data_IF_956546388157
#
_entry.id   IF_956546388157
#
_cell.length_a   1.000
_cell.length_b   1.000
_cell.length_c   1.000
_cell.angle_alpha   90.00
_cell.angle_beta   90.00
_cell.angle_gamma   90.00
#
_symmetry.space_group_name_H-M   'P 1'
#
loop_
_entity.id
_entity.type
_entity.pdbx_description
1 polymer ?
#
# COMPACT_ATOMS: atom_id res chain seq x y z
N UNK A 1 4.85 -46.75 10.37
CA UNK A 1 5.84 -45.88 11.35
C UNK A 1 5.44 -45.36 12.45
N UNK A 2 6.13 -46.33 13.35
CA UNK A 2 5.54 -46.37 15.10
C UNK A 2 6.28 -44.74 15.01
N UNK A 3 5.12 -44.33 16.36
CA UNK A 3 5.35 -43.04 16.95
C UNK A 3 6.39 -42.57 17.49
N UNK A 4 7.12 -44.06 18.14
CA UNK A 4 8.71 -43.73 18.84
C UNK A 4 9.45 -43.43 17.56
N UNK A 5 9.50 -44.28 16.21
CA UNK A 5 10.08 -43.83 14.83
C UNK A 5 10.25 -42.16 14.44
N UNK A 6 8.66 -41.65 14.63
CA UNK A 6 8.64 -40.40 14.68
C UNK A 6 9.33 -39.35 15.31
N UNK A 7 8.81 -39.85 16.68
CA UNK A 7 9.69 -38.95 17.38
C UNK A 7 11.38 -38.80 18.00
N UNK A 8 11.86 -40.39 17.54
CA UNK A 8 13.09 -40.19 17.13
C UNK A 8 13.71 -39.27 16.25
N UNK A 9 12.98 -39.56 15.13
CA UNK A 9 12.86 -38.14 13.67
C UNK A 9 13.55 -37.10 14.10
N UNK A 10 12.36 -36.39 14.88
CA UNK A 10 12.39 -35.38 14.96
C UNK A 10 13.63 -34.96 16.44
N UNK A 11 13.85 -35.42 17.12
CA UNK A 11 14.81 -35.50 18.18
C UNK A 11 16.69 -35.65 17.41
N UNK A 12 16.75 -36.48 16.37
CA UNK A 12 17.50 -36.31 15.37
C UNK A 12 17.87 -35.44 14.22
N UNK A 13 16.63 -35.48 13.73
CA UNK A 13 16.98 -33.86 12.44
C UNK A 13 15.90 -32.57 13.17
N UNK A 14 16.45 -32.42 14.43
CA UNK A 14 16.53 -30.77 15.31
C UNK A 14 16.45 -30.33 13.81
N UNK A 15 15.16 -28.86 13.57
CA UNK A 15 15.10 -27.85 12.71
C UNK A 15 16.25 -27.04 13.77
N UNK A 16 17.43 -27.20 13.29
CA UNK A 16 18.48 -26.56 13.78
C UNK A 16 18.39 -24.63 13.49
N UNK A 17 17.52 -24.52 12.80
CA UNK A 17 17.24 -22.83 13.24
C UNK A 17 15.76 -22.95 13.43
N UNK A 18 15.99 -23.19 15.06
CA UNK A 18 15.03 -22.85 15.91
C UNK A 18 15.00 -21.63 16.31
N UNK A 19 13.94 -20.84 16.48
CA UNK A 19 13.99 -19.39 17.11
C UNK A 19 14.39 -20.03 18.93
N UNK A 20 14.97 -18.99 19.57
CA UNK A 20 15.79 -19.08 20.72
C UNK A 20 14.34 -18.95 21.59
N UNK A 21 14.08 -19.57 22.61
CA UNK A 21 12.42 -19.54 22.91
C UNK A 21 12.50 -18.35 24.38
N UNK A 22 14.18 -17.40 24.60
CA UNK A 22 14.09 -16.19 25.22
C UNK A 22 14.21 -15.02 24.28
N UNK A 23 14.70 -15.61 22.98
CA UNK A 23 14.89 -14.04 22.11
C UNK A 23 13.86 -14.26 20.76
N UNK A 24 12.73 -15.42 21.17
CA UNK A 24 12.06 -15.65 19.70
C UNK A 24 11.48 -14.03 19.50
N UNK A 25 11.09 -13.38 20.39
CA UNK A 25 10.35 -11.90 19.99
C UNK A 25 11.20 -11.12 18.89
N UNK A 26 12.59 -11.06 19.99
CA UNK A 26 13.27 -10.45 18.69
C UNK A 26 13.68 -10.94 17.63
N UNK A 27 13.92 -11.93 17.70
CA UNK A 27 14.20 -12.95 16.25
C UNK A 27 13.16 -12.71 15.01
N UNK A 28 12.02 -12.80 15.74
CA UNK A 28 10.60 -12.57 14.64
C UNK A 28 10.33 -10.86 14.30
N UNK A 29 10.79 -10.29 15.03
CA UNK A 29 10.91 -8.60 14.88
C UNK A 29 12.18 -8.19 13.95
N UNK A 30 13.07 -8.84 13.66
CA UNK A 30 14.09 -8.75 12.81
C UNK A 30 13.70 -9.72 11.67
N UNK A 31 12.93 -10.80 11.45
CA UNK A 31 12.07 -11.36 10.71
C UNK A 31 11.78 -10.80 9.31
N UNK A 32 11.92 -10.22 7.97
CA UNK A 32 11.35 -9.41 7.30
C UNK A 32 9.96 -9.27 7.34
N UNK A 33 8.90 -10.75 7.38
CA UNK A 33 7.77 -11.27 7.21
C UNK A 33 6.74 -10.57 8.46
N UNK A 34 7.64 -10.51 9.53
CA UNK A 34 7.52 -9.75 10.55
C UNK A 34 7.50 -8.50 11.60
N UNK A 35 8.41 -7.60 10.70
CA UNK A 35 9.07 -6.75 11.10
C UNK A 35 8.27 -5.52 10.94
N UNK A 36 8.50 -4.96 12.52
CA UNK A 36 7.45 -3.81 12.96
C UNK A 36 7.90 -2.10 12.27
N UNK A 37 9.82 -2.37 12.09
CA UNK A 37 10.27 -1.10 12.10
C UNK A 37 11.11 -1.15 10.89
N UNK A 38 11.17 -0.60 10.26
CA UNK A 38 12.08 -0.69 8.50
C UNK A 38 13.43 -0.64 9.06
N UNK A 39 14.11 -0.94 7.91
CA UNK A 39 15.88 -1.33 8.65
C UNK A 39 16.45 0.40 8.45
N UNK A 40 17.27 0.17 9.42
CA UNK A 40 17.46 1.86 9.62
C UNK A 40 18.44 2.32 8.42
N UNK A 41 19.20 0.98 7.71
CA UNK A 41 20.18 1.20 6.58
C UNK A 41 19.54 1.17 5.22
N UNK A 42 19.36 2.27 4.34
CA UNK A 42 18.54 1.97 3.60
C UNK A 42 19.61 0.95 2.30
N UNK A 43 20.67 0.89 2.20
CA UNK A 43 21.67 0.36 1.44
C UNK A 43 22.24 -1.04 1.95
N UNK A 44 21.51 -1.58 3.15
CA UNK A 44 21.49 -2.89 3.80
C UNK A 44 20.23 -3.69 3.77
N UNK A 45 19.34 -3.48 2.77
CA UNK A 45 18.19 -4.64 2.79
C UNK A 45 18.25 -5.87 2.55
N UNK A 46 17.61 -6.59 3.56
CA UNK A 46 17.86 -8.14 3.74
C UNK A 46 17.67 -9.07 2.25
N UNK A 47 18.08 -9.39 2.09
CA UNK A 47 17.91 -10.69 0.65
C UNK A 47 16.62 -11.11 0.37
N UNK A 48 15.94 -11.25 1.85
CA UNK A 48 14.53 -11.71 1.43
C UNK A 48 13.67 -10.45 1.75
N UNK A 49 13.61 -9.42 2.13
CA UNK A 49 12.98 -8.10 2.02
C UNK A 49 13.20 -7.27 0.62
N UNK A 50 14.24 -7.58 0.06
CA UNK A 50 14.24 -7.10 -1.22
C UNK A 50 12.97 -8.03 -2.45
N UNK A 51 13.41 -9.19 -2.18
CA UNK A 51 12.75 -10.53 -2.91
C UNK A 51 11.23 -10.41 -2.38
N UNK A 52 10.58 -9.81 -1.33
CA UNK A 52 9.45 -9.28 -1.17
C UNK A 52 9.01 -8.28 -1.71
N UNK A 53 9.85 -7.19 -1.58
CA UNK A 53 9.44 -6.00 -2.32
C UNK A 53 9.64 -6.15 -3.99
N UNK A 54 10.42 -7.07 -4.45
CA UNK A 54 10.13 -7.47 -5.87
C UNK A 54 8.53 -7.75 -6.08
N UNK A 55 8.29 -8.95 -5.55
CA UNK A 55 6.72 -9.54 -5.83
C UNK A 55 5.94 -8.74 -5.40
N UNK A 56 6.20 -7.58 -4.41
CA UNK A 56 4.72 -6.30 -4.34
C UNK A 56 4.89 -5.55 -5.54
N UNK A 57 6.17 -5.15 -6.20
CA UNK A 57 6.21 -3.92 -7.08
C UNK A 57 6.78 -4.25 -8.34
N UNK A 58 7.65 -5.48 -8.47
CA UNK A 58 8.29 -5.80 -9.54
C UNK A 58 7.38 -5.81 -10.74
N UNK A 59 7.66 -4.57 -12.00
CA UNK A 59 7.52 -4.77 -12.98
C UNK A 59 6.95 -5.91 -14.09
N UNK A 60 7.89 -7.00 -13.48
CA UNK A 60 7.99 -8.48 -14.18
C UNK A 60 7.22 -9.33 -14.18
N UNK A 61 7.07 -8.65 -12.38
CA UNK A 61 5.96 -10.05 -11.67
C UNK A 61 4.75 -10.06 -11.68
N UNK A 62 4.19 -8.39 -12.05
CA UNK A 62 2.92 -7.75 -11.87
C UNK A 62 2.63 -7.60 -12.86
N UNK A 63 1.07 -7.87 -13.38
CA UNK A 63 0.68 -6.36 -14.22
C UNK A 63 0.04 -5.37 -13.95
N UNK A 64 0.40 -3.93 -14.66
CA UNK A 64 0.38 -2.51 -14.30
C UNK A 64 -1.23 -2.07 -13.36
N UNK A 65 -2.67 -3.31 -13.46
CA UNK A 65 -3.17 -2.30 -13.42
C UNK A 65 -3.25 -3.58 -11.34
N UNK A 66 -2.15 -4.49 -11.39
CA UNK A 66 -2.11 -5.13 -9.95
C UNK A 66 -1.56 -3.91 -9.14
N UNK A 67 -0.13 -3.60 -9.70
CA UNK A 67 0.91 -2.46 -9.21
C UNK A 67 -0.03 -1.18 -9.06
N UNK A 68 -1.25 -0.58 -9.98
CA UNK A 68 -2.21 0.44 -8.95
C UNK A 68 -2.96 -0.34 -8.28
N UNK A 69 -3.36 -1.15 -8.17
CA UNK A 69 -4.19 -1.97 -7.09
C UNK A 69 -2.92 -1.86 -5.85
N UNK A 70 -1.72 -2.23 -5.63
CA UNK A 70 -0.86 -2.67 -4.82
C UNK A 70 -0.95 -1.30 -4.41
N UNK A 71 -0.44 -0.22 -4.73
CA UNK A 71 -0.23 1.30 -4.57
C UNK A 71 -1.66 1.79 -4.11
N UNK A 72 -2.57 1.21 -4.29
CA UNK A 72 -3.99 1.63 -4.03
C UNK A 72 -4.13 1.46 -2.10
N UNK A 73 -3.77 0.03 -2.04
CA UNK A 73 -3.46 -0.54 -0.87
C UNK A 73 -2.59 -0.13 0.41
N UNK A 74 -1.70 0.74 -0.53
CA UNK A 74 -0.71 1.06 0.78
C UNK A 74 -0.96 2.86 0.94
N UNK A 75 -1.41 3.25 -0.42
CA UNK A 75 -2.24 4.78 0.35
C UNK A 75 -3.55 4.67 0.84
N UNK A 76 -4.39 3.60 1.11
CA UNK A 76 -5.27 3.37 2.27
C UNK A 76 -4.07 3.24 3.72
N UNK A 77 -3.57 2.18 3.65
CA UNK A 77 -3.02 2.23 5.18
C UNK A 77 -2.67 3.28 5.63
N UNK A 78 -1.23 4.04 4.43
CA UNK A 78 -0.98 5.30 5.08
C UNK A 78 -2.05 6.12 5.75
N UNK A 79 -2.73 6.65 4.49
CA UNK A 79 -4.38 7.54 5.09
C UNK A 79 -4.92 7.26 6.76
N UNK A 80 -4.89 5.86 6.67
CA UNK A 80 -5.45 5.15 8.16
C UNK A 80 -4.38 6.17 9.36
N UNK A 81 -3.12 5.84 9.25
CA UNK A 81 -1.92 6.53 9.90
C UNK A 81 -1.56 7.98 9.56
N UNK A 82 -2.50 8.82 9.27
CA UNK A 82 -2.44 10.08 8.94
C UNK A 82 -1.26 10.48 8.04
N UNK A 83 -0.46 10.04 7.45
CA UNK A 83 0.04 10.25 6.49
C UNK A 83 0.58 10.46 5.18
N UNK A 84 -0.82 11.60 5.51
CA UNK A 84 -1.38 12.07 3.61
C UNK A 84 -0.94 12.43 3.00
N UNK A 85 0.84 13.29 2.74
CA UNK A 85 1.38 13.47 1.64
C UNK A 85 2.35 12.10 1.53
N UNK A 86 2.27 10.58 1.98
CA UNK A 86 2.88 9.49 2.05
C UNK A 86 1.93 8.69 1.01
N UNK A 87 0.55 9.13 1.39
CA UNK A 87 -0.55 8.21 0.79
C UNK A 87 -1.01 8.95 -0.47
N UNK A 88 -0.92 10.67 -0.56
CA UNK A 88 -1.23 11.00 -2.11
C UNK A 88 -0.19 10.55 -2.77
N UNK A 89 1.38 10.54 -2.68
CA UNK A 89 2.38 10.08 -3.68
C UNK A 89 2.33 8.58 -3.16
N UNK A 90 1.64 7.59 -2.95
CA UNK A 90 1.27 6.23 -3.29
C UNK A 90 -0.04 6.49 -4.28
N UNK A 91 -1.17 7.09 -3.93
CA UNK A 91 -1.94 7.00 -5.08
C UNK A 91 -1.43 7.45 -6.46
N UNK A 92 -0.64 8.52 -6.24
CA UNK A 92 -0.01 8.96 -7.68
C UNK A 92 1.13 7.91 -8.31
N UNK A 93 1.48 7.04 -7.10
CA UNK A 93 2.45 5.84 -8.27
C UNK A 93 1.29 4.97 -8.53
N UNK A 94 0.52 4.65 -8.58
CA UNK A 94 -0.78 3.68 -8.39
C UNK A 94 -1.49 4.57 -9.81
N UNK A 95 -1.70 5.72 -10.23
CA UNK A 95 -2.28 6.59 -11.46
C UNK A 95 -1.34 6.42 -12.20
N UNK A 96 -0.11 6.26 -11.68
CA UNK A 96 0.95 5.89 -13.06
C UNK A 96 1.17 5.01 -14.04
N UNK A 97 0.84 3.46 -13.61
CA UNK A 97 0.57 2.35 -14.20
C UNK A 97 -0.89 2.44 -14.79
N UNK A 98 -1.67 3.19 -14.33
CA UNK A 98 -3.00 3.33 -15.47
C UNK A 98 -3.18 4.17 -16.73
N UNK A 99 -3.91 3.23 -17.70
CA UNK A 99 -4.05 4.44 -18.81
C UNK A 99 -4.42 5.20 -18.81
N UNK A 100 -4.50 6.72 -19.83
CA UNK A 100 -4.65 7.55 -19.64
C UNK A 100 -6.49 7.27 -20.20
N UNK A 101 -6.49 6.22 -21.40
CA UNK A 101 -7.53 6.34 -21.61
C UNK A 101 -9.17 5.74 -20.67
N UNK A 102 -10.67 5.66 -21.10
CA UNK A 102 -11.32 4.79 -20.78
C UNK A 102 -11.31 3.48 -20.94
N UNK A 103 -10.58 2.52 -20.25
CA UNK A 103 -10.87 0.86 -20.34
C UNK A 103 -11.47 0.63 -19.11
N UNK A 104 -10.93 -0.69 -18.72
CA UNK A 104 -11.21 -1.72 -17.64
C UNK A 104 -11.22 -1.35 -16.86
N UNK A 105 -9.82 -0.24 -16.31
CA UNK A 105 -9.36 0.46 -15.09
C UNK A 105 -9.97 1.60 -14.72
N UNK A 106 -10.67 2.33 -15.62
CA UNK A 106 -11.57 3.94 -15.44
C UNK A 106 -11.75 3.55 -13.93
N UNK A 107 -12.42 2.60 -13.46
CA UNK A 107 -12.96 2.31 -12.25
C UNK A 107 -12.15 2.79 -10.88
N UNK A 108 -11.43 2.20 -11.24
CA UNK A 108 -10.08 2.04 -10.30
C UNK A 108 -9.00 3.77 -10.45
N UNK A 109 -9.06 3.75 -11.29
CA UNK A 109 -8.39 5.09 -11.67
C UNK A 109 -9.48 6.15 -10.70
N UNK A 110 -10.82 6.40 -10.92
CA UNK A 110 -11.93 7.13 -10.01
C UNK A 110 -11.65 7.03 -9.29
N UNK A 111 -11.31 6.22 -8.54
CA UNK A 111 -11.07 5.77 -7.19
C UNK A 111 -9.62 6.11 -6.81
N UNK A 112 -8.76 5.94 -7.34
CA UNK A 112 -6.96 6.53 -7.03
C UNK A 112 -7.36 8.10 -6.93
N UNK A 113 -7.93 8.59 -8.31
CA UNK A 113 -8.52 10.22 -7.99
C UNK A 113 -9.24 10.59 -6.99
N UNK A 114 -10.35 9.98 -6.27
CA UNK A 114 -11.26 10.32 -5.05
C UNK A 114 -10.24 10.20 -4.01
N UNK A 115 -9.62 9.41 -3.66
CA UNK A 115 -8.82 9.14 -2.88
C UNK A 115 -7.42 9.85 -2.58
N UNK A 116 -6.73 10.42 -3.45
CA UNK A 116 -5.68 11.56 -3.39
C UNK A 116 -6.58 13.00 -3.46
N UNK A 117 -7.35 12.89 -3.61
CA UNK A 117 -8.10 14.04 -3.13
C UNK A 117 -8.51 14.41 -1.62
N UNK A 118 -8.84 13.11 -1.41
CA UNK A 118 -8.83 12.68 -0.31
C UNK A 118 -7.94 13.50 0.99
N UNK A 119 -6.77 12.67 0.36
CA UNK A 119 -5.44 13.04 1.12
C UNK A 119 -5.43 14.84 1.33
N UNK A 120 -5.49 15.71 -0.36
CA UNK A 120 -5.47 16.90 -0.19
C UNK A 120 -6.53 17.85 0.92
N UNK A 121 -7.81 17.32 0.69
CA UNK A 121 -8.51 17.90 1.69
C UNK A 121 -7.82 17.89 3.06
N UNK A 122 -7.13 16.72 3.74
CA UNK A 122 -7.01 16.58 5.08
C UNK A 122 -5.50 17.55 5.08
N UNK A 123 -4.76 17.68 4.15
CA UNK A 123 -3.83 19.10 3.98
C UNK A 123 -4.18 20.33 3.50
N UNK A 124 -5.58 20.63 3.80
CA UNK A 124 -6.01 22.11 2.87
C UNK A 124 -5.57 22.43 1.42
N UNK A 125 -5.40 21.37 1.04
CA UNK A 125 -4.82 22.12 -0.43
C UNK A 125 -6.20 21.81 -1.51
N UNK A 126 -7.52 22.62 -0.88
CA UNK A 126 -8.46 22.44 -1.44
C UNK A 126 -8.39 22.38 -3.15
N UNK A 127 -7.38 23.17 -3.55
CA UNK A 127 -7.13 23.33 -5.14
C UNK A 127 -6.79 22.13 -5.76
N UNK A 128 -6.04 21.38 -5.42
CA UNK A 128 -5.88 20.30 -5.58
C UNK A 128 -6.55 19.15 -5.55
N UNK A 129 -7.81 19.32 -4.22
CA UNK A 129 -8.59 17.71 -4.09
C UNK A 129 -9.90 18.22 -5.01
N UNK A 130 -10.21 19.42 -5.45
CA UNK A 130 -11.18 19.90 -6.48
C UNK A 130 -10.62 19.28 -8.12
N UNK A 131 -9.55 19.09 -8.09
CA UNK A 131 -9.29 19.20 -9.56
C UNK A 131 -9.04 17.62 -9.77
N UNK A 132 -8.47 16.98 -8.36
CA UNK A 132 -8.56 15.43 -8.39
C UNK A 132 -9.97 15.21 -8.60
N UNK A 133 -11.12 15.46 -7.90
CA UNK A 133 -12.48 15.12 -7.92
C UNK A 133 -13.34 15.72 -9.32
N UNK A 134 -13.03 16.14 -9.66
CA UNK A 134 -13.13 16.20 -11.62
C UNK A 134 -12.69 15.76 -12.33
N UNK A 135 -11.35 15.44 -12.22
CA UNK A 135 -11.05 13.65 -12.69
C UNK A 135 -11.21 12.78 -12.64
N UNK A 136 -11.57 12.33 -11.15
CA UNK A 136 -12.42 11.20 -11.12
C UNK A 136 -14.23 11.25 -11.22
N UNK A 137 -14.86 12.14 -10.95
CA UNK A 137 -16.26 12.47 -12.17
C UNK A 137 -16.48 12.45 -13.24
N UNK A 138 -15.01 12.63 -14.47
CA UNK A 138 -15.02 12.80 -15.42
C UNK A 138 -14.86 11.21 -15.66
N UNK A 139 -14.08 10.52 -15.18
CA UNK A 139 -14.09 8.88 -15.71
C UNK A 139 -15.18 8.29 -14.93
N UNK A 140 -15.65 8.38 -13.77
CA UNK A 140 -16.94 7.90 -12.86
C UNK A 140 -17.55 9.16 -12.34
N UNK A 141 -19.03 9.31 -13.51
CA UNK A 141 -19.81 10.32 -12.94
C UNK A 141 -20.85 10.10 -11.26
N UNK A 142 -21.19 8.45 -11.21
CA UNK A 142 -21.82 8.31 -10.24
C UNK A 142 -20.76 7.79 -8.73
N UNK A 143 -19.29 8.41 -8.72
CA UNK A 143 -18.11 8.60 -7.71
C UNK A 143 -18.92 9.51 -6.52
N UNK A 144 -20.16 9.06 -5.81
CA UNK A 144 -20.47 9.56 -4.54
C UNK A 144 -19.39 10.22 -3.73
N UNK A 145 -18.28 9.92 -3.19
CA UNK A 145 -17.10 9.90 -2.37
C UNK A 145 -16.29 11.01 -3.58
N UNK A 146 -16.25 10.97 -4.70
CA UNK A 146 -15.69 12.64 -5.08
C UNK A 146 -16.35 13.32 -5.13
N UNK A 147 -18.14 13.42 -5.47
CA UNK A 147 -18.82 14.56 -5.09
C UNK A 147 -18.67 15.09 -3.82
N UNK A 148 -18.95 14.66 -2.94
CA UNK A 148 -18.54 14.94 -1.27
C UNK A 148 -17.51 15.25 -0.77
N UNK A 149 -16.68 15.37 -1.61
CA UNK A 149 -14.98 16.11 -1.53
C UNK A 149 -14.89 16.85 -2.22
N UNK A 150 -15.49 17.26 -3.12
CA UNK A 150 -15.66 18.42 -4.36
C UNK A 150 -16.26 19.51 -3.63
N UNK A 151 -17.49 19.36 -3.06
CA UNK A 151 -18.37 20.15 -1.97
C UNK A 151 -17.72 20.27 -1.21
N UNK A 152 -17.01 19.88 -0.38
CA UNK A 152 -16.29 20.13 0.75
C UNK A 152 -14.99 20.93 0.73
N UNK A 153 -14.36 20.73 -0.48
CA UNK A 153 -13.54 21.17 -1.04
C UNK A 153 -13.57 22.73 -1.58
N UNK A 154 -14.75 22.48 -2.25
CA UNK A 154 -15.17 24.44 -2.59
C UNK A 154 -15.30 25.06 -1.35
N UNK A 155 -16.52 24.35 -0.40
CA UNK A 155 -16.88 25.18 1.03
C UNK A 155 -16.19 26.07 1.33
N UNK A 156 -15.09 24.54 2.04
CA UNK A 156 -13.69 25.46 2.73
C UNK A 156 -12.76 26.54 1.84
N UNK A 157 -12.99 26.12 0.49
CA UNK A 157 -12.32 26.76 -0.29
C UNK A 157 -12.41 28.39 -0.08
N UNK A 158 -13.89 28.56 -0.48
CA UNK A 158 -14.58 29.94 -0.43
C UNK A 158 -14.64 30.67 0.93
N UNK A 159 -14.29 30.04 2.06
CA UNK A 159 -14.25 30.47 3.41
C UNK A 159 -12.84 30.47 3.98
N UNK A 160 -11.84 30.51 3.08
CA UNK A 160 -10.65 31.20 3.25
C UNK A 160 -10.07 32.24 3.34
#
# INVERSE_FOLDING_TARGET
MDPEDIADYFKKHRYYDRFDEKNWRQEMEEHPLLMTKSPENPDQIPPLVEAIRQLKYGEDCNSPEELAKQYKLDGNELFKQRKFDAAAASYTKGLAYLSKELDETAELKSVLFSNRAACYVMTKNYQKAIDDCKEALRINPNNLRARQRMEESLYKNYNK
#
